data_IF_083238579336
#
_entry.id   IF_083238579336
#
_cell.length_a   1.000
_cell.length_b   1.000
_cell.length_c   1.000
_cell.angle_alpha   90.00
_cell.angle_beta   90.00
_cell.angle_gamma   90.00
#
_symmetry.space_group_name_H-M   'P 1'
#
loop_
_entity.id
_entity.type
_entity.pdbx_description
1 polymer ?
#
# COMPACT_ATOMS: atom_id res chain seq x y z
N UNK A 1 -1.05 34.61 -39.17
CA UNK A 1 0.18 34.16 -37.91
C UNK A 1 -0.68 32.68 -37.68
N UNK A 2 -0.18 31.25 -38.18
CA UNK A 2 -0.94 29.99 -38.06
C UNK A 2 -0.85 29.77 -36.58
N UNK A 3 -1.32 29.27 -35.54
CA UNK A 3 -1.39 29.36 -34.37
C UNK A 3 -0.93 27.88 -34.55
N UNK A 4 0.59 27.22 -34.70
CA UNK A 4 0.77 26.01 -34.64
C UNK A 4 -0.04 25.38 -32.69
N UNK A 5 -0.51 24.49 -32.81
CA UNK A 5 -1.15 23.92 -31.57
C UNK A 5 0.25 22.69 -31.09
N UNK A 6 0.11 22.66 -30.13
CA UNK A 6 1.07 21.70 -29.48
C UNK A 6 0.39 20.63 -29.33
N UNK A 7 1.67 19.52 -29.87
CA UNK A 7 0.95 18.15 -30.03
C UNK A 7 0.62 17.78 -28.58
N UNK A 8 -0.11 17.07 -29.02
CA UNK A 8 -1.26 16.71 -27.37
C UNK A 8 -0.21 15.75 -26.67
N UNK A 9 0.21 15.90 -25.48
CA UNK A 9 0.81 14.93 -24.83
C UNK A 9 0.44 13.44 -24.46
N UNK A 10 1.15 12.80 -25.47
CA UNK A 10 0.85 11.46 -25.75
C UNK A 10 0.92 10.65 -24.06
N UNK A 11 0.62 10.35 -23.36
CA UNK A 11 0.72 9.62 -21.94
C UNK A 11 1.78 8.30 -22.64
N UNK A 12 2.49 7.68 -21.85
CA UNK A 12 3.47 6.97 -22.23
C UNK A 12 2.89 5.52 -22.12
N UNK A 13 2.57 4.72 -23.46
CA UNK A 13 2.04 2.95 -23.41
C UNK A 13 2.24 2.77 -22.36
N UNK A 14 0.94 2.37 -21.34
CA UNK A 14 1.37 1.54 -19.89
C UNK A 14 0.99 2.27 -19.39
N UNK A 15 0.89 3.75 -18.86
CA UNK A 15 0.92 4.10 -17.67
C UNK A 15 -0.89 4.07 -16.90
N UNK A 16 -1.49 3.93 -17.67
CA UNK A 16 -2.70 3.62 -17.26
C UNK A 16 -2.61 2.35 -16.64
N UNK A 17 -2.18 0.90 -16.97
CA UNK A 17 -1.94 0.02 -16.53
C UNK A 17 -0.87 -0.27 -15.15
N UNK A 18 0.22 0.33 -15.33
CA UNK A 18 1.04 0.90 -13.90
C UNK A 18 0.44 1.45 -12.99
N UNK A 19 -0.51 2.34 -13.18
CA UNK A 19 -1.63 2.94 -12.15
C UNK A 19 -2.10 1.91 -11.59
N UNK A 20 -2.64 1.19 -12.27
CA UNK A 20 -3.86 0.58 -11.37
C UNK A 20 -2.81 -0.44 -10.83
N UNK A 21 -1.91 -1.17 -11.33
CA UNK A 21 -1.39 -2.34 -9.96
C UNK A 21 -0.69 -1.44 -8.87
N UNK A 22 -0.19 -0.55 -9.43
CA UNK A 22 0.20 0.58 -8.05
C UNK A 22 -1.18 0.92 -6.92
N UNK A 23 -1.77 1.27 -7.76
CA UNK A 23 -3.24 0.88 -6.91
C UNK A 23 -3.61 0.07 -6.50
N UNK A 24 -3.55 -1.00 -6.93
CA UNK A 24 -3.76 -2.24 -6.43
C UNK A 24 -3.02 -3.17 -5.34
N UNK A 25 -1.84 -2.88 -5.27
CA UNK A 25 -0.84 -2.97 -4.41
C UNK A 25 -1.60 -2.45 -2.95
N UNK A 26 -2.14 -1.36 -3.09
CA UNK A 26 -2.04 -0.58 -1.63
C UNK A 26 -3.38 -1.26 -1.06
N UNK A 27 -4.44 -1.53 -2.07
CA UNK A 27 -5.16 -1.85 -1.61
C UNK A 27 -5.58 -3.10 -0.80
N UNK A 28 -4.35 -4.21 -0.51
CA UNK A 28 -4.15 -4.80 -0.12
C UNK A 28 -4.14 -4.98 1.44
N UNK A 29 -3.98 -3.72 1.59
CA UNK A 29 -4.35 -2.82 3.31
C UNK A 29 -5.70 -3.02 3.48
N UNK A 30 -6.48 -3.36 2.99
CA UNK A 30 -7.98 -3.52 3.50
C UNK A 30 -8.14 -5.19 4.14
N UNK A 31 -7.00 -6.09 3.44
CA UNK A 31 -7.37 -7.38 4.48
C UNK A 31 -6.37 -7.35 5.64
N UNK A 32 -6.19 -5.89 6.08
CA UNK A 32 -5.68 -6.37 7.49
C UNK A 32 -5.68 -7.12 8.43
N UNK A 33 -7.00 -7.13 8.63
CA UNK A 33 -8.01 -7.72 9.93
C UNK A 33 -7.82 -9.32 9.60
N UNK A 34 -7.11 -9.61 8.14
CA UNK A 34 -7.42 -11.11 8.42
C UNK A 34 -5.84 -11.44 8.09
N UNK A 35 -4.79 -10.68 8.60
CA UNK A 35 -3.37 -10.93 8.43
C UNK A 35 -3.07 -10.97 7.20
N UNK A 36 -3.37 -10.78 6.02
CA UNK A 36 -3.28 -11.25 4.69
C UNK A 36 -2.97 -9.76 3.98
N UNK A 37 -2.87 -8.57 4.41
CA UNK A 37 -3.21 -7.52 3.67
C UNK A 37 -2.18 -7.36 2.54
N UNK A 38 -1.01 -7.72 3.09
CA UNK A 38 0.85 -7.88 2.47
C UNK A 38 0.68 -8.15 1.46
N UNK A 39 -0.23 -9.76 1.02
CA UNK A 39 -0.05 -11.18 -0.02
C UNK A 39 0.29 -9.89 -1.69
N UNK A 40 -0.93 -8.87 -1.39
CA UNK A 40 -1.56 -8.10 -3.01
C UNK A 40 -0.05 -7.59 -3.21
N UNK A 41 0.47 -6.88 -2.59
CA UNK A 41 1.64 -5.82 -2.77
C UNK A 41 2.86 -7.03 -2.81
N UNK A 42 3.24 -7.91 -1.89
CA UNK A 42 3.79 -8.64 -2.55
C UNK A 42 4.23 -9.27 -4.08
N UNK A 43 2.94 -9.99 -4.43
CA UNK A 43 2.76 -10.58 -5.59
C UNK A 43 3.31 -9.64 -6.57
N UNK A 44 2.10 -8.04 -6.56
CA UNK A 44 2.50 -7.59 -7.62
C UNK A 44 3.76 -6.71 -7.48
N UNK A 45 4.47 -6.59 -6.43
CA UNK A 45 5.82 -6.29 -6.41
C UNK A 45 6.81 -7.49 -7.54
N UNK A 46 6.82 -8.78 -6.86
CA UNK A 46 7.64 -10.04 -7.51
C UNK A 46 6.81 -9.77 -9.05
N UNK A 47 6.04 -9.84 -9.37
CA UNK A 47 5.48 -9.47 -10.57
C UNK A 47 6.38 -8.39 -11.59
N UNK A 48 6.10 -7.28 -10.73
CA UNK A 48 6.96 -5.75 -11.65
C UNK A 48 8.43 -5.40 -11.55
N UNK A 49 8.71 -6.51 -10.17
CA UNK A 49 10.25 -5.61 -9.40
C UNK A 49 11.28 -5.48 -10.97
N UNK A 50 11.29 -6.34 -11.65
CA UNK A 50 12.03 -5.89 -12.77
C UNK A 50 11.99 -4.74 -14.40
N UNK A 51 10.83 -4.24 -13.92
CA UNK A 51 9.97 -3.23 -14.57
C UNK A 51 10.35 -2.01 -14.17
N UNK A 52 10.88 -0.76 -14.96
CA UNK A 52 10.70 0.39 -15.00
C UNK A 52 8.66 1.33 -14.36
N UNK A 53 8.63 2.15 -13.49
CA UNK A 53 7.78 2.86 -13.41
C UNK A 53 6.78 2.43 -12.08
N UNK A 54 6.07 3.15 -12.24
CA UNK A 54 4.91 3.30 -11.05
C UNK A 54 4.81 2.07 -10.00
N UNK A 55 4.13 0.88 -10.95
CA UNK A 55 3.77 0.01 -10.33
C UNK A 55 5.06 -0.72 -9.18
N UNK A 56 5.69 -0.98 -9.59
CA UNK A 56 7.36 -2.31 -8.63
C UNK A 56 7.45 -0.92 -7.51
N UNK A 57 7.32 0.64 -7.75
CA UNK A 57 8.30 1.33 -6.90
C UNK A 57 7.10 1.46 -5.41
N UNK A 58 5.63 2.00 -6.11
CA UNK A 58 4.43 1.72 -5.03
C UNK A 58 4.01 1.00 -4.60
N UNK A 59 4.41 -0.68 -5.29
CA UNK A 59 4.14 -1.90 -4.53
C UNK A 59 5.18 -2.14 -3.82
N UNK A 60 6.08 -1.60 -3.36
CA UNK A 60 7.87 -2.23 -2.69
C UNK A 60 7.08 -0.94 -1.62
N UNK A 61 6.73 0.07 -1.97
CA UNK A 61 6.13 1.03 -0.66
C UNK A 61 5.01 0.65 0.20
N UNK A 62 3.72 -0.06 -0.75
CA UNK A 62 2.85 -0.68 0.16
C UNK A 62 2.97 -1.84 0.65
N UNK A 63 4.00 -2.70 0.11
CA UNK A 63 4.85 -3.81 0.93
C UNK A 63 4.98 -3.65 2.16
N UNK A 64 6.19 -2.92 2.34
CA UNK A 64 6.88 -2.66 3.51
C UNK A 64 5.65 -1.84 4.75
N UNK A 65 4.91 -0.82 4.61
CA UNK A 65 3.76 -0.39 5.20
C UNK A 65 2.91 -1.88 5.62
N UNK A 66 2.69 -2.56 4.68
CA UNK A 66 1.50 -3.87 4.93
C UNK A 66 2.23 -4.74 6.13
N UNK A 67 3.86 -4.96 5.91
CA UNK A 67 4.27 -6.01 6.56
C UNK A 67 5.13 -5.62 8.06
N UNK A 68 5.30 -4.35 8.03
CA UNK A 68 4.64 -3.06 9.43
C UNK A 68 3.71 -3.37 10.26
N UNK A 69 2.90 -3.05 9.68
CA UNK A 69 1.30 -3.06 10.31
C UNK A 69 0.70 -5.08 10.56
N UNK A 70 1.38 -5.63 9.84
CA UNK A 70 1.27 -7.21 10.27
C UNK A 70 2.30 -7.35 11.56
N UNK A 71 3.45 -6.54 11.63
CA UNK A 71 4.06 -7.03 13.21
C UNK A 71 3.54 -6.11 14.38
N UNK A 72 2.37 -5.08 13.93
CA UNK A 72 1.82 -4.48 15.01
C UNK A 72 0.50 -5.45 15.55
N UNK A 73 0.31 -5.81 14.63
CA UNK A 73 -1.10 -6.77 14.26
C UNK A 73 -0.34 -8.27 15.06
N UNK A 74 0.34 -8.54 14.74
CA UNK A 74 0.79 -9.86 15.26
C UNK A 74 1.27 -9.58 17.26
N UNK A 75 2.01 -8.21 17.16
CA UNK A 75 2.06 -8.16 18.81
C UNK A 75 0.95 -7.56 19.55
N UNK A 76 0.06 -6.86 18.84
CA UNK A 76 -1.49 -6.74 19.18
C UNK A 76 -1.98 -8.25 19.81
N UNK A 77 -2.13 -8.94 18.97
CA UNK A 77 -2.56 -10.65 19.21
C UNK A 77 -2.01 -11.29 20.48
N UNK A 78 -0.75 -10.86 20.38
CA UNK A 78 -0.06 -11.53 21.38
C UNK A 78 -0.68 -10.79 22.95
N UNK A 79 -0.64 -9.59 22.66
CA UNK A 79 -1.00 -8.79 24.10
C UNK A 79 -2.66 -9.12 24.38
N UNK A 80 -3.49 -9.67 23.51
CA UNK A 80 -4.58 -9.90 23.48
C UNK A 80 -4.76 -11.07 24.34
N UNK A 81 -3.78 -11.96 24.11
CA UNK A 81 -4.16 -13.49 24.94
C UNK A 81 -3.51 -13.12 25.86
N UNK A 82 -3.30 -11.95 26.79
CA UNK A 82 -3.07 -12.04 28.02
C UNK A 82 -4.10 -11.91 28.86
N UNK A 83 -4.55 -12.64 29.79
CA UNK A 83 -5.99 -12.10 30.84
C UNK A 83 -5.89 -10.81 31.34
N UNK A 84 -5.02 -9.73 31.90
CA UNK A 84 -4.66 -8.83 32.47
C UNK A 84 -5.18 -7.74 31.44
N UNK A 85 -4.77 -7.77 30.57
CA UNK A 85 -4.55 -7.02 29.44
C UNK A 85 -5.12 -6.87 28.62
N UNK A 86 -6.00 -8.12 27.63
CA UNK A 86 -6.17 -8.35 26.61
C UNK A 86 -7.16 -7.46 25.63
N UNK A 87 -7.74 -6.85 26.30
CA UNK A 87 -8.87 -5.62 26.34
C UNK A 87 -8.03 -4.78 25.36
N UNK A 88 -6.99 -4.05 25.66
CA UNK A 88 -5.51 -3.43 25.01
C UNK A 88 -5.69 -3.81 23.81
N UNK A 89 -4.65 -5.29 23.68
CA UNK A 89 -4.77 -5.59 22.52
C UNK A 89 -5.65 -5.95 21.48
N UNK A 90 -6.95 -6.22 21.65
CA UNK A 90 -7.98 -5.92 20.87
C UNK A 90 -8.18 -4.43 20.39
N UNK A 91 -8.47 -3.72 21.15
CA UNK A 91 -8.19 -2.10 20.88
C UNK A 91 -7.50 -1.63 19.94
N UNK A 92 -6.46 -2.04 20.01
CA UNK A 92 -5.18 -1.93 19.43
C UNK A 92 -5.07 -2.56 17.86
N UNK A 93 -6.02 -3.61 17.84
CA UNK A 93 -5.62 -4.52 16.50
C UNK A 93 -7.11 -3.86 15.59
N UNK A 94 -8.29 -3.30 16.91
CA UNK A 94 -8.93 -2.31 15.90
C UNK A 94 -8.44 -0.89 15.23
N UNK A 95 -7.75 -0.31 16.07
CA UNK A 95 -6.87 0.75 15.57
C UNK A 95 -6.38 0.86 14.61
N UNK A 96 -5.37 -0.74 14.55
CA UNK A 96 -4.11 -0.74 13.26
C UNK A 96 -5.16 -1.52 12.19
N UNK A 97 -6.11 -1.74 12.11
CA UNK A 97 -6.98 -2.06 11.25
C UNK A 97 -7.77 -0.85 10.52
N UNK A 98 -8.07 -0.08 11.64
CA UNK A 98 -8.35 1.36 10.98
C UNK A 98 -7.50 2.04 10.15
N UNK A 99 -6.61 2.04 10.86
CA UNK A 99 -4.95 2.85 10.38
C UNK A 99 -5.27 2.41 9.29
N UNK A 100 -4.70 1.20 8.92
CA UNK A 100 -4.39 0.59 7.43
C UNK A 100 -5.70 0.42 6.70
N UNK A 101 -6.65 0.72 6.70
CA UNK A 101 -7.46 1.18 5.80
C UNK A 101 -7.58 2.14 5.39
N UNK A 102 -7.66 3.43 6.09
CA UNK A 102 -7.61 4.93 6.08
C UNK A 102 -6.03 4.72 4.94
N UNK A 103 -5.04 4.67 5.55
CA UNK A 103 -4.08 5.19 4.52
C UNK A 103 -4.06 4.24 3.27
N UNK A 104 -3.81 3.16 3.80
CA UNK A 104 -4.49 2.27 2.50
C UNK A 104 -5.22 2.83 1.04
N UNK A 105 -6.33 3.60 1.47
CA UNK A 105 -7.48 3.96 0.66
C UNK A 105 -6.69 5.63 0.29
N UNK A 106 -5.94 6.59 1.01
CA UNK A 106 -5.44 7.64 0.61
C UNK A 106 -4.51 7.23 -0.15
N UNK A 107 -3.31 6.14 -0.26
CA UNK A 107 -2.42 5.59 -1.17
C UNK A 107 -2.82 5.60 -2.26
N UNK A 108 -4.00 4.32 -2.38
CA UNK A 108 -4.91 4.10 -3.52
C UNK A 108 -5.16 4.88 -4.41
N UNK A 109 -5.73 6.23 -3.50
CA UNK A 109 -6.47 7.12 -4.80
C UNK A 109 -5.58 8.27 -5.21
N UNK A 110 -3.70 8.23 -4.28
CA UNK A 110 -3.29 9.36 -4.78
C UNK A 110 -2.11 8.59 -5.66
N UNK A 111 -1.89 7.15 -5.80
CA UNK A 111 -1.64 6.28 -7.19
C UNK A 111 -2.90 6.69 -8.08
N UNK A 112 -3.54 6.12 -8.07
CA UNK A 112 -4.60 6.03 -9.34
C UNK A 112 -4.95 7.99 -9.61
N UNK A 113 -4.37 9.19 -9.38
CA UNK A 113 -4.62 9.87 -9.48
C UNK A 113 -3.30 10.44 -10.29
N UNK A 114 -2.12 9.05 -10.58
CA UNK A 114 -0.55 9.38 -11.25
C UNK A 114 0.26 10.18 -10.04
N UNK A 115 0.02 10.37 -8.94
CA UNK A 115 1.05 10.81 -8.07
C UNK A 115 1.26 9.33 -7.27
N UNK A 116 2.28 9.78 -6.49
CA UNK A 116 3.28 9.07 -5.55
C UNK A 116 2.61 8.98 -4.07
N UNK A 117 2.64 7.90 -3.49
CA UNK A 117 2.50 7.97 -1.85
C UNK A 117 3.33 7.63 -1.15
N UNK A 118 3.81 8.07 0.23
CA UNK A 118 4.41 7.77 1.35
C UNK A 118 4.28 7.50 2.47
N UNK A 119 4.16 6.24 3.18
CA UNK A 119 3.28 6.57 4.37
C UNK A 119 4.46 7.01 5.29
N UNK A 120 3.41 7.49 6.29
CA UNK A 120 3.79 8.29 7.74
C UNK A 120 4.87 8.09 8.47
N UNK A 121 4.85 6.13 8.92
CA UNK A 121 5.43 5.45 9.63
C UNK A 121 5.51 3.98 8.21
N UNK A 122 6.87 3.66 8.31
CA UNK A 122 6.96 2.69 7.39
C UNK A 122 8.22 1.53 7.29
N UNK A 123 8.50 0.52 7.67
CA UNK A 123 9.41 0.40 8.01
C UNK A 123 10.20 -0.45 6.34
N UNK A 124 11.72 -0.02 6.08
CA UNK A 124 12.00 -0.45 4.60
C UNK A 124 12.82 -1.57 5.16
N UNK A 125 11.58 -2.87 4.54
CA UNK A 125 12.16 -4.48 4.75
C UNK A 125 12.17 -4.96 3.71
N UNK A 126 11.83 -4.21 2.79
CA UNK A 126 12.61 -4.73 0.59
C UNK A 126 12.83 -3.11 0.19
N UNK A 127 14.13 -3.48 -0.39
CA UNK A 127 14.21 -2.61 -1.20
C UNK A 127 14.60 -2.50 -2.93
#
# INVERSE_FOLDING_TARGET
MSYEYPPPTQRPAGADQDRTWATLAHLGGILAYFFIGWVPALVIWLVHRERGGQAPEQARVALNFQLTLLIALVVAKVVESLPAIGVVGWLAIVGVGIVSLVLSLLAAVAVNKGGTYRYPFTLELVR
#
